data_IF_922826197959
#
_entry.id   IF_922826197959
#
_cell.length_a   1.000
_cell.length_b   1.000
_cell.length_c   1.000
_cell.angle_alpha   90.00
_cell.angle_beta   90.00
_cell.angle_gamma   90.00
#
_symmetry.space_group_name_H-M   'P 1'
#
loop_
_entity.id
_entity.type
_entity.pdbx_description
1 polymer ?
#
# COMPACT_ATOMS: atom_id res chain seq x y z
N UNK A 1 -19.64 -70.43 35.73
CA UNK A 1 -19.77 -72.35 35.42
C UNK A 1 -20.76 -73.07 34.33
N UNK A 2 -20.47 -73.74 33.91
CA UNK A 2 -19.34 -74.42 32.61
C UNK A 2 -20.26 -74.24 31.32
N UNK A 3 -18.91 -74.77 30.91
CA UNK A 3 -18.72 -75.74 29.65
C UNK A 3 -19.85 -76.34 28.49
N UNK A 4 -19.48 -75.83 27.20
CA UNK A 4 -18.76 -76.77 26.38
C UNK A 4 -19.91 -77.89 25.80
N UNK A 5 -19.80 -78.28 24.72
CA UNK A 5 -18.99 -78.58 23.67
C UNK A 5 -20.32 -79.32 22.57
N UNK A 6 -19.81 -79.06 21.60
CA UNK A 6 -18.90 -79.53 20.30
C UNK A 6 -19.29 -79.33 18.89
N UNK A 7 -18.78 -79.29 17.75
CA UNK A 7 -18.44 -79.92 16.52
C UNK A 7 -19.58 -80.40 15.55
N UNK A 8 -19.15 -79.67 14.50
CA UNK A 8 -17.70 -79.89 13.80
C UNK A 8 -17.90 -79.53 11.65
N UNK A 9 -17.19 -78.89 11.26
CA UNK A 9 -15.90 -79.45 11.06
C UNK A 9 -16.01 -79.58 9.13
N UNK A 10 -15.66 -79.32 8.46
CA UNK A 10 -14.68 -79.55 7.44
C UNK A 10 -14.65 -78.56 6.48
N UNK A 11 -13.97 -78.49 5.46
CA UNK A 11 -12.57 -78.28 5.13
C UNK A 11 -12.31 -77.80 3.75
N UNK A 12 -11.53 -76.64 3.33
CA UNK A 12 -9.87 -77.48 3.44
C UNK A 12 -9.41 -75.97 3.08
N UNK A 13 -8.11 -76.01 4.19
CA UNK A 13 -6.46 -75.94 3.74
C UNK A 13 -6.15 -75.04 2.59
N UNK A 14 -4.85 -73.92 2.72
CA UNK A 14 -3.67 -74.26 3.47
C UNK A 14 -2.76 -73.01 3.62
N UNK A 15 -2.42 -72.66 4.75
CA UNK A 15 -1.16 -72.27 5.16
C UNK A 15 -0.37 -71.00 4.51
N UNK A 16 -0.23 -69.79 5.87
CA UNK A 16 0.76 -69.32 6.45
C UNK A 16 2.21 -69.07 5.77
N UNK A 17 3.14 -68.64 5.85
CA UNK A 17 3.35 -68.02 7.46
C UNK A 17 4.38 -66.82 7.39
N UNK A 18 3.98 -66.14 8.71
CA UNK A 18 5.03 -64.95 8.69
C UNK A 18 6.26 -64.85 9.71
N UNK A 19 7.04 -64.34 10.09
CA UNK A 19 7.53 -63.13 10.77
C UNK A 19 9.34 -63.05 10.74
N UNK A 20 9.44 -61.41 11.21
CA UNK A 20 10.51 -61.13 11.22
C UNK A 20 11.73 -60.00 11.60
N UNK A 21 12.25 -59.48 12.17
CA UNK A 21 12.90 -58.22 12.94
C UNK A 21 14.00 -57.76 12.42
N UNK A 22 14.42 -56.93 11.80
CA UNK A 22 15.72 -56.14 12.46
C UNK A 22 16.72 -55.47 11.41
N UNK A 23 16.74 -53.93 11.82
CA UNK A 23 18.22 -53.73 11.96
C UNK A 23 18.67 -52.79 10.58
N UNK A 24 19.07 -51.03 11.28
CA UNK A 24 19.88 -50.56 10.20
C UNK A 24 20.76 -50.71 9.54
N UNK A 25 20.80 -49.97 7.94
CA UNK A 25 22.20 -49.21 8.08
C UNK A 25 22.68 -49.15 6.76
N UNK A 26 22.86 -47.93 5.58
CA UNK A 26 23.61 -47.84 4.49
C UNK A 26 23.76 -48.43 2.79
N UNK A 27 23.56 -46.73 2.52
CA UNK A 27 23.97 -46.43 1.31
C UNK A 27 24.39 -47.02 -0.02
N UNK A 28 23.41 -47.28 -0.54
CA UNK A 28 24.10 -47.31 -2.35
C UNK A 28 23.57 -46.17 -3.07
N UNK A 29 24.55 -44.82 -3.39
CA UNK A 29 23.78 -44.09 -4.60
C UNK A 29 23.78 -44.62 -5.94
N UNK A 30 22.43 -44.86 -6.29
CA UNK A 30 22.49 -44.77 -7.92
C UNK A 30 22.18 -43.16 -8.22
N UNK A 31 22.63 -42.83 -9.58
CA UNK A 31 23.17 -41.93 -9.75
C UNK A 31 21.91 -41.58 -11.28
N UNK A 32 21.03 -40.47 -10.82
CA UNK A 32 20.34 -39.81 -12.02
C UNK A 32 20.77 -39.09 -12.74
N UNK A 33 21.11 -38.98 -13.79
CA UNK A 33 21.50 -37.44 -14.54
C UNK A 33 20.42 -36.91 -14.89
N UNK A 34 20.64 -35.77 -14.47
CA UNK A 34 19.75 -34.62 -14.95
C UNK A 34 20.00 -34.79 -16.75
N UNK A 35 18.83 -34.85 -17.65
CA UNK A 35 18.38 -34.52 -18.73
C UNK A 35 18.45 -33.04 -19.07
N UNK A 36 20.20 -32.37 -19.30
CA UNK A 36 19.76 -31.23 -19.88
C UNK A 36 19.34 -31.28 -21.52
N UNK A 37 18.34 -30.86 -21.49
CA UNK A 37 17.94 -29.96 -22.81
C UNK A 37 18.47 -28.77 -23.34
N UNK A 38 19.40 -28.48 -24.39
CA UNK A 38 19.92 -27.60 -24.44
C UNK A 38 19.18 -26.78 -25.44
N UNK A 39 18.98 -25.70 -24.91
CA UNK A 39 17.65 -24.87 -25.48
C UNK A 39 18.79 -24.32 -26.31
N UNK A 40 19.05 -24.00 -27.85
CA UNK A 40 19.25 -23.00 -28.44
C UNK A 40 19.23 -21.21 -28.17
N UNK A 41 19.99 -21.03 -28.37
CA UNK A 41 20.86 -19.85 -28.23
C UNK A 41 19.72 -18.92 -28.70
N UNK A 42 18.89 -17.90 -28.11
CA UNK A 42 18.45 -16.73 -28.48
C UNK A 42 18.73 -15.54 -28.62
N UNK A 43 19.22 -15.07 -29.91
CA UNK A 43 20.07 -14.06 -29.35
C UNK A 43 19.31 -12.74 -29.11
N UNK A 44 19.34 -12.09 -28.06
CA UNK A 44 18.05 -10.86 -27.70
C UNK A 44 17.86 -11.37 -25.48
N UNK A 45 19.08 -10.74 -25.31
CA UNK A 45 19.12 -10.41 -23.61
C UNK A 45 19.19 -9.00 -23.83
N UNK A 46 17.74 -8.34 -24.22
CA UNK A 46 17.00 -6.95 -24.39
C UNK A 46 16.74 -7.17 -22.56
N UNK A 47 17.78 -5.95 -21.68
CA UNK A 47 17.08 -6.04 -20.92
C UNK A 47 16.13 -5.45 -20.37
N UNK A 48 15.36 -6.30 -19.92
CA UNK A 48 13.69 -5.94 -19.31
C UNK A 48 13.51 -4.80 -18.50
N UNK A 49 14.17 -3.76 -19.15
CA UNK A 49 13.63 -2.49 -18.22
C UNK A 49 12.44 -2.42 -17.90
N UNK A 50 11.59 -3.04 -17.30
CA UNK A 50 10.01 -2.77 -16.96
C UNK A 50 10.01 -1.14 -17.37
N UNK A 51 8.84 -0.85 -19.05
CA UNK A 51 8.81 0.87 -19.51
C UNK A 51 8.38 1.10 -18.43
N UNK A 52 9.10 2.62 -17.90
CA UNK A 52 9.12 3.80 -16.37
C UNK A 52 7.18 3.54 -16.67
N UNK A 53 6.66 3.72 -15.48
CA UNK A 53 4.85 3.89 -15.48
C UNK A 53 4.79 5.11 -16.26
N UNK A 54 4.22 4.91 -17.46
CA UNK A 54 4.36 6.65 -17.50
C UNK A 54 3.03 7.09 -17.08
N UNK A 55 3.57 8.11 -16.66
CA UNK A 55 2.82 9.37 -15.62
C UNK A 55 1.14 9.73 -16.51
N UNK A 56 0.26 9.75 -15.68
CA UNK A 56 -0.96 10.03 -16.07
C UNK A 56 -0.70 12.10 -16.46
N UNK A 57 -0.92 11.86 -17.62
CA UNK A 57 -0.71 13.64 -18.15
C UNK A 57 -1.61 14.55 -16.81
N UNK A 58 -2.44 14.23 -16.07
CA UNK A 58 -2.99 15.15 -14.89
C UNK A 58 -2.85 13.88 -13.99
N UNK A 59 -2.56 14.27 -12.30
CA UNK A 59 -2.70 13.28 -11.56
C UNK A 59 -2.76 14.27 -9.97
N UNK A 60 -3.72 13.90 -9.14
CA UNK A 60 -3.30 14.12 -7.80
C UNK A 60 -2.67 13.73 -7.06
N UNK A 61 -1.71 14.15 -6.08
CA UNK A 61 -0.84 14.13 -5.22
C UNK A 61 -0.95 14.98 -3.97
N UNK A 62 -1.12 13.85 -2.73
CA UNK A 62 -1.18 14.25 -1.27
C UNK A 62 -0.36 14.23 -0.48
N UNK A 63 0.43 15.13 0.62
CA UNK A 63 1.11 15.11 1.34
C UNK A 63 0.44 15.54 2.80
N UNK A 64 0.97 14.43 3.72
CA UNK A 64 0.53 14.73 4.91
C UNK A 64 2.04 15.10 5.99
N UNK A 65 1.95 16.10 6.47
CA UNK A 65 2.99 16.58 7.40
C UNK A 65 1.90 16.24 9.20
N UNK A 66 3.34 16.25 9.92
CA UNK A 66 3.24 17.03 11.32
C UNK A 66 3.54 17.80 11.62
N UNK A 67 2.58 19.03 11.71
CA UNK A 67 2.91 20.45 12.19
C UNK A 67 3.07 21.35 13.25
N UNK A 68 3.55 19.84 13.77
CA UNK A 68 3.92 20.52 15.27
C UNK A 68 2.77 20.77 16.30
N UNK A 69 3.00 20.99 17.69
CA UNK A 69 2.41 21.41 18.47
C UNK A 69 1.66 23.00 18.78
N UNK A 70 0.96 23.26 18.86
CA UNK A 70 -0.27 24.81 18.84
C UNK A 70 -1.02 24.91 20.23
N UNK A 71 -0.88 25.81 20.65
CA UNK A 71 -1.14 26.24 22.28
C UNK A 71 -2.68 26.62 21.72
N UNK A 72 -3.46 26.32 22.43
CA UNK A 72 -5.27 26.21 22.71
C UNK A 72 -6.02 26.55 23.49
N UNK A 73 -6.98 27.22 23.91
CA UNK A 73 -7.64 27.27 25.49
C UNK A 73 -8.23 26.06 26.35
N UNK A 74 -7.55 24.66 25.62
CA UNK A 74 -7.33 23.39 26.25
C UNK A 74 -5.88 23.05 26.54
N UNK A 75 -5.32 23.45 26.80
CA UNK A 75 -3.91 23.81 26.29
C UNK A 75 -2.90 23.58 25.36
N UNK A 76 -1.48 22.95 25.19
CA UNK A 76 -0.98 22.44 24.15
C UNK A 76 -1.87 21.28 23.32
N UNK A 77 -1.96 21.28 22.17
CA UNK A 77 -2.71 20.21 21.41
C UNK A 77 -1.66 20.24 19.71
N UNK A 78 -1.47 18.72 19.04
CA UNK A 78 -0.55 18.55 17.88
C UNK A 78 -1.39 19.26 17.09
N UNK A 79 -1.14 19.56 15.97
CA UNK A 79 -0.84 19.98 14.56
C UNK A 79 -0.54 19.18 13.41
N UNK A 80 -1.50 18.49 12.49
CA UNK A 80 -1.25 18.08 11.13
C UNK A 80 -1.79 18.87 10.17
N UNK A 81 -1.13 18.59 8.56
CA UNK A 81 -1.23 19.39 7.98
C UNK A 81 -1.63 18.74 6.48
N UNK A 82 -2.68 18.68 6.02
CA UNK A 82 -2.67 18.04 4.43
C UNK A 82 -2.56 18.88 3.53
N UNK A 83 -1.80 18.66 2.53
CA UNK A 83 -1.55 19.61 1.24
C UNK A 83 -2.40 18.65 -0.08
N UNK A 84 -3.70 18.90 -0.69
CA UNK A 84 -2.97 18.61 -1.81
C UNK A 84 -3.00 19.13 -3.05
N UNK A 85 -2.26 18.29 -4.37
CA UNK A 85 -1.20 19.08 -5.39
C UNK A 85 -2.60 18.50 -6.67
N UNK A 86 -3.07 19.29 -7.72
CA UNK A 86 -2.21 18.97 -8.80
C UNK A 86 -1.43 18.93 -9.71
N UNK A 87 -1.05 17.75 -10.30
CA UNK A 87 -0.20 17.74 -11.33
C UNK A 87 -0.05 17.51 -12.57
N UNK A 88 0.40 18.37 -12.98
CA UNK A 88 0.33 18.15 -14.72
C UNK A 88 1.89 18.31 -15.71
N UNK A 89 1.63 18.01 -16.66
CA UNK A 89 3.09 17.63 -17.46
C UNK A 89 3.16 19.59 -17.73
N UNK A 90 4.44 20.10 -18.05
CA UNK A 90 5.15 21.44 -18.24
C UNK A 90 6.08 22.14 -16.79
N UNK A 91 5.34 23.65 -16.70
CA UNK A 91 7.09 24.55 -16.15
C UNK A 91 5.99 25.11 -15.31
N UNK A 92 6.59 26.25 -14.10
CA UNK A 92 5.81 27.14 -13.22
C UNK A 92 4.68 27.77 -14.75
N UNK A 93 3.87 28.50 -14.62
CA UNK A 93 2.81 29.57 -15.39
C UNK A 93 2.01 28.35 -16.04
N UNK A 94 2.61 27.20 -16.18
CA UNK A 94 1.85 26.40 -16.92
C UNK A 94 0.10 26.22 -16.52
N UNK A 95 -0.46 26.25 -16.76
CA UNK A 95 -1.89 25.89 -16.45
C UNK A 95 -2.38 24.47 -16.22
N UNK A 96 -2.84 23.98 -15.20
CA UNK A 96 -3.07 22.10 -15.15
C UNK A 96 -4.34 22.44 -15.22
N UNK A 97 -4.98 21.23 -16.14
CA UNK A 97 -6.69 21.30 -16.34
C UNK A 97 -6.90 19.91 -15.57
N UNK A 98 -7.81 19.86 -13.84
CA UNK A 98 -8.30 18.84 -13.53
C UNK A 98 -9.68 18.54 -14.53
N UNK A 99 -10.16 17.85 -15.14
CA UNK A 99 -11.00 17.41 -16.18
C UNK A 99 -12.32 17.29 -15.04
N UNK A 100 -12.01 16.61 -14.13
CA UNK A 100 -13.13 15.83 -13.39
C UNK A 100 -12.66 15.96 -11.91
N UNK A 101 -14.04 16.15 -11.07
CA UNK A 101 -13.50 16.75 -9.51
C UNK A 101 -12.61 15.21 -9.27
N UNK A 102 -12.13 15.71 -8.05
CA UNK A 102 -11.11 14.66 -7.07
C UNK A 102 -11.75 14.91 -5.98
N UNK A 103 -11.29 13.41 -5.19
CA UNK A 103 -11.74 13.34 -4.14
C UNK A 103 -10.61 12.71 -3.15
N UNK A 104 -10.25 12.90 -2.12
CA UNK A 104 -8.94 12.91 -1.24
C UNK A 104 -10.02 12.24 0.14
N UNK A 105 -10.02 11.41 0.71
CA UNK A 105 -10.94 10.62 1.93
C UNK A 105 -9.32 10.42 2.55
N UNK A 106 -9.47 11.08 3.78
CA UNK A 106 -8.74 10.83 5.35
C UNK A 106 -9.39 10.49 6.46
N UNK A 107 -8.38 9.70 7.15
CA UNK A 107 -8.79 8.96 8.72
C UNK A 107 -7.59 9.32 9.49
N UNK A 108 -8.05 9.46 10.69
CA UNK A 108 -7.37 9.57 11.96
C UNK A 108 -7.47 8.28 13.21
N UNK A 109 -6.61 8.26 13.70
CA UNK A 109 -6.20 7.88 15.02
C UNK A 109 -6.91 8.32 16.11
N UNK A 110 -7.48 9.66 16.72
CA UNK A 110 -7.73 10.51 16.89
C UNK A 110 -9.00 11.53 16.56
N UNK A 111 -9.90 11.81 17.49
CA UNK A 111 -10.30 13.34 17.05
C UNK A 111 -10.07 14.35 16.97
N UNK A 112 -10.27 14.98 15.67
CA UNK A 112 -9.99 15.95 15.03
C UNK A 112 -11.02 17.54 15.19
N UNK A 113 -10.39 18.77 15.42
CA UNK A 113 -11.08 19.90 15.31
C UNK A 113 -10.65 20.20 13.88
N UNK A 114 -11.36 21.09 12.66
CA UNK A 114 -11.35 21.63 11.69
C UNK A 114 -11.41 23.23 11.24
N UNK A 115 -10.14 23.79 10.96
CA UNK A 115 -10.22 25.19 10.86
C UNK A 115 -11.20 25.09 9.33
N UNK A 116 -11.16 24.55 8.30
CA UNK A 116 -11.51 24.80 7.31
C UNK A 116 -12.94 24.57 6.59
N UNK A 117 -13.44 25.46 5.49
CA UNK A 117 -14.94 25.47 5.32
C UNK A 117 -15.15 23.64 3.75
N UNK A 118 -13.72 23.85 3.52
CA UNK A 118 -13.59 22.92 2.14
C UNK A 118 -13.57 21.16 2.68
N UNK A 119 -13.36 21.01 3.94
CA UNK A 119 -12.99 19.99 4.13
C UNK A 119 -14.57 19.29 4.79
N UNK A 120 -14.94 18.09 4.12
CA UNK A 120 -16.29 17.10 4.62
C UNK A 120 -16.56 16.53 5.61
N UNK A 121 -16.53 17.11 6.83
CA UNK A 121 -16.75 15.87 7.97
C UNK A 121 -17.32 14.62 8.08
N UNK A 122 -16.76 13.66 7.61
CA UNK A 122 -17.74 11.99 7.57
C UNK A 122 -18.34 11.50 9.10
N UNK A 123 -17.11 11.89 10.52
CA UNK A 123 -17.08 11.37 11.33
C UNK A 123 -15.89 12.10 12.18
N UNK A 124 -15.73 12.08 13.79
CA UNK A 124 -14.90 12.39 14.38
C UNK A 124 -13.45 12.27 14.28
N UNK A 125 -13.18 11.13 13.28
CA UNK A 125 -11.99 10.68 12.80
C UNK A 125 -11.77 10.38 11.59
N UNK A 126 -12.48 11.19 10.42
CA UNK A 126 -12.17 11.19 8.87
C UNK A 126 -13.45 12.25 8.82
N UNK A 127 -12.96 12.47 7.25
CA UNK A 127 -13.23 13.50 6.55
C UNK A 127 -13.03 12.94 4.73
N UNK A 128 -13.28 14.05 3.80
CA UNK A 128 -12.74 14.30 2.74
C UNK A 128 -12.36 15.64 2.56
N UNK A 129 -11.88 15.84 1.59
CA UNK A 129 -11.87 17.18 0.68
C UNK A 129 -12.08 16.77 -0.68
N UNK A 130 -12.97 17.71 -1.54
CA UNK A 130 -13.30 17.33 -2.44
C UNK A 130 -12.29 18.95 -3.39
N UNK A 131 -11.58 18.22 -4.76
CA UNK A 131 -10.81 19.04 -5.67
C UNK A 131 -11.70 19.66 -6.97
N UNK A 132 -12.05 20.55 -6.88
CA UNK A 132 -13.18 21.21 -7.62
C UNK A 132 -12.37 20.59 -9.19
N UNK A 133 -13.14 20.02 -10.52
CA UNK A 133 -13.07 20.22 -11.90
C UNK A 133 -12.42 22.04 -12.13
N UNK A 134 -11.17 22.06 -12.90
CA UNK A 134 -10.77 23.44 -13.05
C UNK A 134 -9.65 23.68 -13.71
N UNK A 135 -9.00 24.35 -13.94
CA UNK A 135 -7.84 24.94 -13.76
C UNK A 135 -7.01 25.92 -12.94
N UNK A 136 -5.55 25.04 -12.95
CA UNK A 136 -5.22 25.63 -11.51
C UNK A 136 -3.92 25.65 -12.05
N UNK A 137 -3.59 27.01 -11.11
CA UNK A 137 -1.94 27.51 -12.02
C UNK A 137 -0.95 27.00 -11.08
N UNK A 138 -0.09 26.11 -12.13
CA UNK A 138 1.04 25.91 -11.43
C UNK A 138 2.12 26.48 -10.98
N UNK A 139 2.80 26.29 -10.08
CA UNK A 139 3.75 26.99 -9.45
C UNK A 139 5.17 26.38 -8.79
N UNK A 140 4.86 25.04 -8.59
CA UNK A 140 6.34 24.18 -7.86
C UNK A 140 6.54 23.28 -9.40
N UNK A 141 7.03 23.53 -9.57
CA UNK A 141 7.86 22.75 -10.61
C UNK A 141 9.03 21.67 -10.26
N UNK A 142 8.95 20.37 -10.81
CA UNK A 142 9.65 19.51 -10.48
C UNK A 142 9.63 17.95 -11.78
N UNK A 143 10.75 17.30 -11.50
CA UNK A 143 11.09 16.09 -12.36
C UNK A 143 10.75 14.71 -11.71
N UNK A 144 10.45 13.94 -12.54
CA UNK A 144 10.14 12.24 -12.41
C UNK A 144 10.15 11.69 -14.20
N UNK A 145 11.16 10.58 -13.58
CA UNK A 145 11.82 10.17 -14.20
C UNK A 145 12.28 10.69 -15.58
N UNK A 146 12.80 12.02 -15.86
CA UNK A 146 12.92 13.52 -16.45
C UNK A 146 12.32 13.75 -17.30
N UNK A 147 11.16 13.63 -17.15
CA UNK A 147 9.88 14.43 -17.25
C UNK A 147 9.57 15.66 -16.44
N UNK A 148 9.20 16.72 -17.06
CA UNK A 148 9.14 17.91 -16.14
C UNK A 148 7.78 17.84 -15.83
N UNK A 149 7.35 18.37 -14.61
CA UNK A 149 6.04 18.24 -14.06
C UNK A 149 5.64 19.83 -13.51
N UNK A 150 4.55 20.07 -13.20
CA UNK A 150 4.36 21.32 -12.60
C UNK A 150 2.82 20.89 -11.16
N UNK A 151 3.26 21.01 -10.16
CA UNK A 151 2.55 21.02 -9.03
C UNK A 151 1.66 22.90 -8.61
N UNK A 152 0.39 22.29 -9.03
CA UNK A 152 -0.22 23.25 -7.83
C UNK A 152 -0.99 22.84 -6.88
N UNK A 153 -0.65 23.60 -5.82
CA UNK A 153 -1.34 23.36 -4.41
C UNK A 153 -3.15 23.90 -4.80
N UNK A 154 -3.95 22.95 -4.06
CA UNK A 154 -5.23 23.03 -4.29
C UNK A 154 -5.48 24.35 -3.09
N UNK A 155 -6.55 25.28 -3.46
CA UNK A 155 -6.73 26.28 -2.08
C UNK A 155 -5.56 27.10 -2.08
N UNK A 156 -4.19 26.89 -2.52
CA UNK A 156 -3.22 27.74 -2.12
C UNK A 156 -2.59 27.70 -1.08
N UNK A 157 -3.04 26.92 -0.17
CA UNK A 157 -2.55 26.28 1.32
C UNK A 157 -2.89 25.39 2.07
N UNK A 158 -2.06 24.27 2.45
CA UNK A 158 -2.84 23.23 3.53
C UNK A 158 -3.62 23.24 3.86
N UNK A 159 -4.24 22.26 4.27
CA UNK A 159 -5.37 22.33 5.10
C UNK A 159 -5.21 22.20 6.68
N UNK A 160 -5.10 22.98 7.47
CA UNK A 160 -5.11 22.78 8.75
C UNK A 160 -6.21 21.55 9.87
N UNK A 161 -5.75 20.89 10.95
CA UNK A 161 -6.14 19.82 11.47
C UNK A 161 -5.81 20.00 12.71
N UNK A 162 -6.72 19.89 14.15
CA UNK A 162 -5.88 20.22 15.34
C UNK A 162 -6.80 18.73 16.16
N UNK A 163 -5.74 18.36 16.62
CA UNK A 163 -6.15 16.55 17.52
C UNK A 163 -6.79 17.42 18.70
N UNK A 164 -7.71 16.84 18.98
CA UNK A 164 -8.58 17.25 20.17
C UNK A 164 -7.87 16.78 21.91
N UNK A 165 -7.39 15.52 21.82
CA UNK A 165 -6.57 15.00 22.50
C UNK A 165 -5.53 15.71 22.94
N UNK A 166 -5.10 15.57 23.97
CA UNK A 166 -3.54 15.85 24.43
C UNK A 166 -2.14 15.69 23.63
N UNK A 167 -1.25 16.28 23.41
CA UNK A 167 -0.17 16.07 22.43
C UNK A 167 0.16 14.36 22.47
N UNK A 168 0.13 13.61 21.59
CA UNK A 168 0.76 12.21 21.62
C UNK A 168 1.01 11.91 20.07
N UNK A 169 1.72 10.69 19.99
CA UNK A 169 1.77 10.37 18.44
C UNK A 169 0.19 10.19 17.69
N UNK A 170 0.02 10.53 16.31
CA UNK A 170 -1.18 9.86 15.70
C UNK A 170 -0.36 9.47 14.47
N UNK A 171 -1.29 8.57 13.95
CA UNK A 171 -1.56 8.24 12.56
C UNK A 171 -3.16 9.11 11.86
N UNK A 172 -2.58 9.22 10.33
CA UNK A 172 -2.91 9.78 9.71
C UNK A 172 -3.37 8.92 7.93
N UNK A 173 -3.88 8.68 7.81
CA UNK A 173 -4.31 7.61 6.52
C UNK A 173 -4.94 8.41 5.41
N UNK A 174 -4.50 8.36 4.52
CA UNK A 174 -4.97 9.28 3.16
C UNK A 174 -5.30 8.45 1.77
N UNK A 175 -6.21 9.02 0.96
CA UNK A 175 -6.08 8.51 0.00
C UNK A 175 -7.17 9.28 -1.10
N UNK A 176 -6.61 9.05 -2.16
CA UNK A 176 -6.97 9.79 -3.67
C UNK A 176 -8.31 8.26 -3.76
N UNK A 177 -9.63 8.80 -3.63
CA UNK A 177 -10.65 8.17 -4.11
C UNK A 177 -11.51 8.24 -5.28
N UNK A 178 -10.90 9.59 -5.54
CA UNK A 178 -11.93 10.12 -7.18
C UNK A 178 -10.94 11.20 -7.38
N UNK A 179 -10.91 11.14 -8.97
CA UNK A 179 -10.03 11.57 -9.86
C UNK A 179 -8.82 11.08 -10.20
N UNK A 180 -7.86 11.38 -11.37
CA UNK A 180 -6.55 10.47 -11.50
C UNK A 180 -5.22 10.77 -10.74
N UNK A 181 -5.03 9.25 -10.31
CA UNK A 181 -4.12 9.54 -9.05
C UNK A 181 -2.56 8.94 -9.45
N UNK A 182 -1.66 9.17 -9.04
CA UNK A 182 -0.64 8.41 -9.54
C UNK A 182 0.14 7.32 -8.59
N UNK A 183 0.40 6.24 -8.07
CA UNK A 183 0.95 5.41 -7.51
C UNK A 183 2.34 5.32 -7.65
N UNK A 184 3.05 6.28 -7.18
CA UNK A 184 4.57 6.55 -7.15
C UNK A 184 5.27 6.89 -5.91
N UNK A 185 6.04 5.21 -5.71
CA UNK A 185 6.77 5.29 -4.10
C UNK A 185 6.92 6.92 -3.74
N UNK A 186 6.69 6.63 -2.67
CA UNK A 186 6.89 7.80 -2.15
C UNK A 186 8.44 8.34 -1.69
N UNK A 187 8.39 9.62 -2.16
CA UNK A 187 10.07 10.31 -1.48
C UNK A 187 10.09 10.10 0.13
N UNK A 188 10.98 10.00 0.69
CA UNK A 188 11.16 9.78 2.01
C UNK A 188 10.57 11.09 2.84
N UNK A 189 9.81 10.61 3.37
CA UNK A 189 8.56 11.57 3.93
C UNK A 189 7.14 12.13 3.22
N UNK A 190 6.93 11.19 2.17
CA UNK A 190 5.62 11.09 2.34
C UNK A 190 4.87 9.65 2.45
N UNK A 191 3.42 9.37 2.08
CA UNK A 191 3.13 8.19 2.56
C UNK A 191 1.77 7.79 0.99
N UNK A 192 2.05 6.82 1.04
CA UNK A 192 1.38 6.15 -0.31
C UNK A 192 0.01 6.45 -0.47
N UNK A 193 0.30 6.21 -2.09
CA UNK A 193 -1.36 5.77 -2.07
C UNK A 193 -0.98 4.34 -2.05
N UNK A 194 -2.02 3.53 -0.73
CA UNK A 194 -2.15 2.26 -0.40
C UNK A 194 -0.54 1.50 -0.38
N UNK A 195 -0.51 0.97 0.67
CA UNK A 195 -0.75 -0.40 1.18
C UNK A 195 0.04 0.35 2.82
N UNK A 196 -0.52 0.14 4.12
CA UNK A 196 -0.43 0.44 5.31
C UNK A 196 1.18 0.88 5.53
N UNK A 197 1.56 1.66 5.94
CA UNK A 197 2.86 2.28 6.04
C UNK A 197 2.48 2.72 7.74
N UNK A 198 3.41 2.19 7.98
CA UNK A 198 3.71 2.87 10.05
C UNK A 198 4.92 4.03 9.13
N UNK A 199 4.82 5.13 10.18
CA UNK A 199 5.93 6.58 10.16
C UNK A 199 6.51 5.75 11.52
N UNK A 200 7.84 5.11 11.28
CA UNK A 200 8.93 4.98 11.79
C UNK A 200 9.72 5.79 11.53
N UNK A 201 9.95 6.94 12.86
CA UNK A 201 11.20 7.67 12.50
C UNK A 201 11.95 7.28 13.96
N UNK A 202 13.68 7.16 13.69
CA UNK A 202 14.51 6.87 14.68
C UNK A 202 14.41 8.47 15.43
#
# INVERSE_FOLDING_TARGET
MPFDEHTGDQHDHDSAQRPGVARRSTLAAAWSTPVIAACAAAPGAAASVSPSPVLPETFLGVRVIDAGLVTTDLGARRRFEISVFVNGDGITGTPIVLRQEGRVDFRTDHDFTLGSTQVVRVGPRGGYILIPAGSYAGSIPYSIGGVMKVAALVSGAPYPFVYSDPPQRAHVEVMVTGGPAHPGTPAPGKISTREKDELTTD
#
